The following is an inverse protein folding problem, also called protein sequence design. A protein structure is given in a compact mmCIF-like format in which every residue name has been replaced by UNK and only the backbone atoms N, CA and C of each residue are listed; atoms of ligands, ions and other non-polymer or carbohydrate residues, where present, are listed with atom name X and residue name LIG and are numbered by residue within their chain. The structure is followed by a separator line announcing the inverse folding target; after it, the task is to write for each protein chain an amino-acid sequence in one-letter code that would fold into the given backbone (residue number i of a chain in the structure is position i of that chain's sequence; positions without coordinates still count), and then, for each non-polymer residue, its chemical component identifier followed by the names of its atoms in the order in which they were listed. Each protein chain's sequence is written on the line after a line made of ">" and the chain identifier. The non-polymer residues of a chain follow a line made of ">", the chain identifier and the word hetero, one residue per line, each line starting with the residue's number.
data_IF_390069482613
#
_entry.id   IF_390069482613
#
_cell.length_a   1.000
_cell.length_b   1.000
_cell.length_c   1.000
_cell.angle_alpha   90.00
_cell.angle_beta   90.00
_cell.angle_gamma   90.00
#
_symmetry.space_group_name_H-M   'P 1'
#
loop_
_entity.id
_entity.type
_entity.pdbx_description
1 polymer ?
#
# COMPACT_ATOMS: atom_id res chain seq x y z
N UNK A 1 37.91 -7.35 31.65
CA UNK A 1 37.00 -8.07 31.03
C UNK A 1 35.92 -6.60 31.57
N UNK A 2 35.51 -5.75 30.88
CA UNK A 2 34.26 -5.32 31.01
C UNK A 2 33.28 -5.70 29.99
N UNK A 3 31.86 -5.22 30.26
CA UNK A 3 30.93 -6.09 29.68
C UNK A 3 30.51 -5.93 28.73
N UNK A 4 29.29 -6.75 27.20
CA UNK A 4 28.96 -6.88 26.47
C UNK A 4 28.01 -5.57 26.11
N UNK A 5 28.78 -4.91 25.38
CA UNK A 5 27.69 -3.82 24.23
C UNK A 5 26.13 -4.62 24.26
N UNK A 6 25.48 -4.17 24.35
CA UNK A 6 23.32 -4.69 23.83
C UNK A 6 23.81 -3.74 22.70
N UNK A 7 23.98 -4.44 21.55
CA UNK A 7 23.30 -3.94 20.54
C UNK A 7 22.12 -4.04 20.63
N UNK A 8 21.06 -3.34 20.65
CA UNK A 8 19.82 -2.48 20.36
C UNK A 8 19.30 -3.13 19.28
N UNK A 9 18.74 -4.00 19.03
CA UNK A 9 17.92 -5.05 17.54
C UNK A 9 16.89 -3.54 17.59
N UNK A 10 16.64 -2.65 16.66
CA UNK A 10 15.59 -2.34 16.31
C UNK A 10 14.50 -2.93 16.36
N UNK A 11 13.11 -2.18 17.28
CA UNK A 11 11.87 -3.16 16.61
C UNK A 11 11.72 -2.83 15.43
N UNK A 12 11.59 -3.75 15.12
CA UNK A 12 10.58 -3.93 13.60
C UNK A 12 9.12 -3.45 13.93
N UNK A 13 8.62 -2.42 13.91
CA UNK A 13 7.43 -1.99 13.67
C UNK A 13 6.64 -2.74 13.06
N UNK A 14 5.62 -3.83 13.64
CA UNK A 14 4.47 -4.11 12.91
C UNK A 14 3.23 -2.87 13.67
N UNK A 15 3.23 -1.75 13.55
CA UNK A 15 2.78 -0.70 13.98
C UNK A 15 1.49 -0.36 12.82
N UNK A 16 0.30 -1.26 13.45
CA UNK A 16 -1.06 -1.10 13.20
C UNK A 16 -1.48 -0.05 11.56
N UNK A 17 -2.39 0.43 11.29
CA UNK A 17 -2.86 1.11 10.53
C UNK A 17 -2.15 2.50 10.36
N UNK A 18 -1.93 3.20 9.13
CA UNK A 18 -0.90 4.40 9.44
C UNK A 18 -2.34 5.24 8.69
N UNK A 19 -3.27 4.61 7.58
CA UNK A 19 -4.15 5.30 7.22
C UNK A 19 -5.68 4.74 7.07
N UNK A 20 -6.67 5.44 7.36
CA UNK A 20 -7.94 4.98 6.93
C UNK A 20 -8.79 5.19 5.44
N UNK A 21 -8.52 4.18 4.50
CA UNK A 21 -9.42 4.00 3.49
C UNK A 21 -10.85 4.22 3.10
N UNK A 22 -10.92 3.65 4.94
CA UNK A 22 -13.01 3.93 4.46
C UNK A 22 -13.14 5.27 4.73
N UNK A 23 -12.64 6.48 4.97
CA UNK A 23 -13.02 7.84 5.53
C UNK A 23 -12.67 8.86 4.22
N UNK A 24 -11.36 8.63 3.66
CA UNK A 24 -10.60 9.13 2.48
C UNK A 24 -9.76 8.21 1.58
N UNK A 25 -8.81 8.88 1.04
CA UNK A 25 -7.01 8.93 -0.14
C UNK A 25 -6.20 8.87 1.18
N UNK A 26 -5.48 8.08 0.97
CA UNK A 26 -4.02 7.86 2.03
C UNK A 26 -3.13 8.56 1.12
N UNK A 27 -2.31 9.58 1.91
CA UNK A 27 -1.31 9.69 1.24
C UNK A 27 0.13 9.78 1.83
N UNK A 28 1.29 9.46 1.28
CA UNK A 28 2.52 9.39 1.56
C UNK A 28 3.63 10.08 0.56
N UNK A 29 4.71 9.87 0.83
CA UNK A 29 6.07 11.07 0.51
C UNK A 29 6.99 9.79 0.18
N UNK A 30 7.44 9.97 -1.22
CA UNK A 30 8.62 8.80 -1.23
C UNK A 30 9.38 9.19 -2.64
N UNK A 31 10.68 10.06 -1.77
CA UNK A 31 11.30 11.26 -2.64
C UNK A 31 10.72 12.33 -2.80
N UNK A 32 10.68 12.61 -4.62
CA UNK A 32 9.89 14.08 -5.23
C UNK A 32 8.40 13.57 -4.89
N UNK A 33 8.13 12.49 -4.96
CA UNK A 33 7.02 12.61 -4.80
C UNK A 33 6.14 12.20 -3.61
N UNK A 34 4.75 13.06 -4.07
CA UNK A 34 3.74 12.76 -2.85
C UNK A 34 2.58 11.97 -3.87
N UNK A 35 2.23 11.16 -2.82
CA UNK A 35 1.07 9.80 -3.65
C UNK A 35 0.10 9.69 -2.92
N UNK A 36 -1.01 9.74 -3.66
CA UNK A 36 -2.01 9.62 -2.70
C UNK A 36 -2.75 8.39 -3.73
N UNK A 37 -3.25 7.35 -2.68
CA UNK A 37 -3.99 6.04 -3.19
C UNK A 37 -5.67 6.25 -2.50
N UNK A 38 -6.40 6.08 -3.35
CA UNK A 38 -7.86 5.92 -3.40
C UNK A 38 -8.57 4.44 -3.48
N UNK A 39 -9.21 4.10 -2.35
CA UNK A 39 -9.85 3.04 -2.94
C UNK A 39 -11.58 2.81 -2.86
N UNK A 40 -11.89 2.34 -3.80
CA UNK A 40 -13.32 2.55 -4.39
C UNK A 40 -14.03 1.15 -4.60
N UNK A 41 -15.15 0.60 -4.12
CA UNK A 41 -16.65 1.05 -3.37
C UNK A 41 -15.89 1.55 -1.78
N UNK A 42 -16.78 2.64 -0.69
CA UNK A 42 -16.08 2.89 0.04
C UNK A 42 -17.41 2.25 1.03
N UNK A 43 -17.59 1.94 2.36
CA UNK A 43 -16.19 1.37 2.79
C UNK A 43 -15.36 0.24 2.16
N UNK A 44 -14.22 -0.10 2.50
CA UNK A 44 -13.06 -1.03 1.51
C UNK A 44 -13.63 -2.40 2.31
N UNK A 45 -14.17 -3.47 1.64
CA UNK A 45 -14.08 -4.49 1.98
C UNK A 45 -13.49 -5.69 1.38
N UNK A 46 -13.46 -6.78 1.66
CA UNK A 46 -12.91 -7.93 1.45
C UNK A 46 -13.74 -8.36 0.75
N UNK A 47 -13.12 -9.46 -0.37
CA UNK A 47 -13.76 -10.34 -1.45
C UNK A 47 -14.64 -9.52 -2.19
N UNK A 48 -14.73 -8.50 -2.61
CA UNK A 48 -15.03 -7.82 -3.41
C UNK A 48 -13.86 -7.00 -4.09
N UNK A 49 -14.70 -6.70 -5.63
CA UNK A 49 -13.70 -6.25 -6.42
C UNK A 49 -13.64 -4.74 -6.41
N UNK A 50 -12.35 -3.75 -6.16
CA UNK A 50 -12.17 -3.16 -5.57
C UNK A 50 -11.18 -2.04 -6.89
N UNK A 51 -11.55 -0.59 -7.02
CA UNK A 51 -10.81 -0.05 -7.79
C UNK A 51 -9.70 0.97 -7.05
N UNK A 52 -8.22 0.76 -7.05
CA UNK A 52 -7.51 1.39 -6.85
C UNK A 52 -7.22 2.50 -8.04
N UNK A 53 -7.01 3.65 -7.27
CA UNK A 53 -6.94 4.77 -7.83
C UNK A 53 -5.50 5.60 -7.29
N UNK A 54 -4.27 5.37 -8.13
CA UNK A 54 -3.09 6.06 -7.58
C UNK A 54 -2.59 7.66 -8.14
N UNK A 55 -2.90 8.75 -7.63
CA UNK A 55 -1.78 10.32 -8.13
C UNK A 55 -1.17 10.25 -7.27
N UNK A 56 -0.88 11.87 -7.89
CA UNK A 56 0.65 12.21 -7.83
C UNK A 56 0.24 13.78 -7.76
N UNK A 57 1.19 14.43 -6.64
CA UNK A 57 1.34 15.67 -6.12
C UNK A 57 1.32 16.72 -8.01
N UNK A 58 2.54 17.51 -7.53
CA UNK A 58 3.75 18.22 -8.58
C UNK A 58 3.90 17.52 -9.48
N UNK A 59 5.13 16.56 -8.81
CA UNK A 59 5.75 15.69 -9.69
C UNK A 59 5.14 14.29 -10.19
N UNK A 60 5.25 13.71 -11.11
CA UNK A 60 4.78 12.39 -11.79
C UNK A 60 5.29 11.64 -12.61
N UNK A 61 5.70 10.44 -11.99
CA UNK A 61 6.39 9.38 -12.50
C UNK A 61 6.08 9.38 -14.23
N UNK A 62 7.07 9.13 -15.00
CA UNK A 62 7.16 9.07 -16.83
C UNK A 62 6.38 7.22 -17.21
N UNK A 63 6.05 6.91 -16.40
CA UNK A 63 5.51 5.57 -16.59
C UNK A 63 4.24 5.69 -17.06
N UNK A 64 3.49 5.14 -17.77
CA UNK A 64 2.53 4.69 -18.57
C UNK A 64 1.77 3.41 -18.00
N UNK A 65 2.34 2.61 -16.66
CA UNK A 65 1.90 1.86 -15.97
C UNK A 65 2.19 1.97 -14.18
N UNK A 66 2.06 1.80 -13.60
CA UNK A 66 2.45 1.04 -11.89
C UNK A 66 2.05 -0.32 -11.45
N UNK A 67 2.61 -0.68 -10.42
CA UNK A 67 2.54 -2.22 -9.57
C UNK A 67 1.82 -1.41 -8.50
N UNK A 68 0.99 -1.97 -7.94
CA UNK A 68 0.71 -2.32 -6.62
C UNK A 68 0.66 -3.50 -6.06
N UNK A 69 1.42 -3.79 -5.07
CA UNK A 69 1.44 -5.18 -4.57
C UNK A 69 0.86 -4.61 -3.04
N UNK A 70 -0.09 -5.80 -2.90
CA UNK A 70 -1.23 -5.72 -1.76
C UNK A 70 -0.56 -6.99 -0.76
N UNK A 71 -0.30 -6.93 0.53
CA UNK A 71 0.80 -7.70 1.53
C UNK A 71 -0.17 -7.86 2.43
N UNK A 72 0.29 -8.75 3.54
CA UNK A 72 -0.26 -8.55 4.95
C UNK A 72 0.87 -8.34 5.73
N UNK A 73 1.65 -7.51 6.90
CA UNK A 73 3.02 -7.50 7.47
C UNK A 73 2.89 -9.11 8.22
N UNK A 74 3.82 -9.17 8.09
CA UNK A 74 4.55 -10.38 8.58
C UNK A 74 4.19 -11.82 8.19
N UNK A 75 3.50 -12.53 6.44
CA UNK A 75 3.07 -13.17 5.78
C UNK A 75 3.44 -12.67 4.55
N UNK A 76 3.81 -14.34 3.75
CA UNK A 76 4.09 -14.71 2.58
C UNK A 76 2.81 -14.51 1.81
N UNK A 77 2.40 -13.53 0.97
CA UNK A 77 1.38 -13.72 0.29
C UNK A 77 1.27 -14.26 -0.84
N UNK A 78 2.48 -14.46 -1.37
CA UNK A 78 2.95 -14.85 -2.48
C UNK A 78 2.66 -13.96 -3.51
N UNK A 79 2.77 -13.84 -4.89
CA UNK A 79 2.70 -12.43 -6.17
C UNK A 79 1.18 -12.22 -5.97
N UNK A 80 0.83 -11.44 -5.15
CA UNK A 80 -0.39 -10.56 -4.95
C UNK A 80 -0.10 -9.43 -5.56
N UNK A 81 -0.50 -9.06 -6.99
CA UNK A 81 -0.50 -7.55 -7.83
C UNK A 81 -1.18 -6.88 -8.68
N UNK A 82 -1.48 -5.72 -8.17
CA UNK A 82 -2.69 -5.23 -9.64
C UNK A 82 -1.54 -4.22 -10.17
N UNK A 83 -2.04 -4.38 -11.74
CA UNK A 83 -1.28 -3.23 -12.71
C UNK A 83 -2.22 -2.27 -12.53
N UNK A 84 -1.94 -0.93 -12.71
CA UNK A 84 -2.56 0.26 -12.90
C UNK A 84 -1.56 0.80 -13.66
N UNK A 85 -2.97 1.14 -15.17
CA UNK A 85 -2.74 1.97 -16.06
C UNK A 85 -2.71 3.89 -16.03
N UNK A 86 -2.36 4.15 -16.45
CA UNK A 86 -2.10 5.62 -16.70
C UNK A 86 -3.42 6.02 -17.11
N UNK A 87 -4.67 6.66 -17.16
CA UNK A 87 -5.32 7.45 -17.55
C UNK A 87 -4.95 8.45 -18.03
N UNK A 88 -6.02 9.24 -18.83
CA UNK A 88 -5.73 10.63 -19.77
C UNK A 88 -5.82 12.03 -18.24
N UNK A 89 -6.60 11.89 -17.84
CA UNK A 89 -6.82 12.52 -16.13
C UNK A 89 -5.32 12.40 -15.15
N UNK A 90 -4.41 11.51 -15.61
CA UNK A 90 -2.92 11.17 -14.89
C UNK A 90 -2.95 10.86 -13.76
N UNK A 91 -4.17 10.29 -13.60
CA UNK A 91 -4.90 9.00 -12.17
C UNK A 91 -4.05 7.65 -13.11
N UNK A 92 -3.62 6.15 -11.65
CA UNK A 92 -2.97 5.69 -12.06
C UNK A 92 -4.24 4.52 -11.62
N UNK A 93 -5.13 3.15 -12.17
CA UNK A 93 -6.22 2.80 -12.23
C UNK A 93 -6.01 1.08 -12.47
N UNK A 94 -6.36 0.45 -11.42
CA UNK A 94 -6.48 -0.92 -11.81
C UNK A 94 -7.60 -1.44 -10.51
N UNK A 95 -7.98 -2.65 -10.86
CA UNK A 95 -8.77 -3.48 -10.22
C UNK A 95 -8.45 -4.88 -9.88
N UNK A 96 -8.83 -4.73 -8.64
CA UNK A 96 -7.96 -6.27 -7.33
C UNK A 96 -9.37 -6.31 -6.51
N UNK A 97 -8.98 -7.46 -5.88
CA UNK A 97 -9.62 -7.93 -4.78
C UNK A 97 -8.58 -8.07 -3.32
N UNK A 98 -9.03 -7.40 -2.44
CA UNK A 98 -8.48 -8.09 -1.03
C UNK A 98 -8.92 -9.03 -0.70
N UNK A 99 -8.59 -9.93 -0.42
CA UNK A 99 -8.57 -11.52 0.46
C UNK A 99 -8.68 -11.18 1.88
N UNK A 100 -9.88 -12.18 1.62
CA UNK A 100 -10.17 -12.47 3.84
C UNK A 100 -9.12 -13.31 3.69
N UNK A 101 -8.29 -13.11 5.78
CA UNK A 101 -8.02 -13.80 5.81
C UNK A 101 -8.24 -14.61 6.73
N UNK A 102 -8.30 -16.47 6.51
CA UNK A 102 -8.52 -17.09 7.47
C UNK A 102 -8.40 -17.23 9.07
N UNK A 103 -7.38 -16.17 9.26
CA UNK A 103 -7.37 -16.48 11.09
C UNK A 103 -7.90 -14.78 11.44
N UNK A 104 -8.90 -14.16 10.46
CA UNK A 104 -9.37 -13.16 10.84
C UNK A 104 -8.46 -11.74 10.91
N UNK A 105 -6.91 -11.36 10.18
CA UNK A 105 -6.37 -10.80 10.21
C UNK A 105 -6.79 -9.67 9.15
N UNK A 106 -6.90 -8.47 9.38
CA UNK A 106 -7.39 -7.41 8.74
C UNK A 106 -6.66 -6.44 8.15
N UNK A 107 -5.47 -6.36 9.07
CA UNK A 107 -4.17 -5.57 8.18
C UNK A 107 -3.70 -5.53 7.09
N UNK A 108 -3.57 -4.83 6.21
CA UNK A 108 -2.83 -5.04 4.95
C UNK A 108 -2.26 -3.66 4.42
N UNK A 109 -1.42 -4.36 3.71
CA UNK A 109 -0.21 -3.28 2.95
C UNK A 109 -0.27 -3.18 1.65
N UNK A 110 -0.58 -2.05 1.39
CA UNK A 110 -0.50 -1.90 -0.72
C UNK A 110 0.53 -0.70 -0.81
N UNK A 111 1.12 -1.31 -1.28
CA UNK A 111 2.92 -1.21 -1.98
C UNK A 111 2.81 -0.60 -3.43
N UNK A 112 3.13 0.72 -3.41
CA UNK A 112 3.38 1.30 -4.75
C UNK A 112 4.47 1.14 -5.36
N UNK A 113 5.35 1.06 -6.72
CA UNK A 113 6.25 0.58 -7.44
C UNK A 113 6.53 1.66 -8.00
N UNK A 114 7.38 2.20 -7.54
CA UNK A 114 7.59 3.43 -8.36
C UNK A 114 9.59 3.61 -8.84
N UNK A 115 9.31 2.57 -9.94
CA UNK A 115 10.64 2.11 -10.16
C UNK A 115 11.25 1.17 -9.44
N UNK A 116 12.74 0.88 -9.03
CA UNK A 116 13.40 0.01 -8.38
C UNK A 116 13.41 0.36 -6.76
N UNK A 117 13.62 1.58 -6.54
CA UNK A 117 13.77 2.23 -5.63
C UNK A 117 13.13 2.92 -4.67
N UNK A 118 11.87 3.05 -5.22
CA UNK A 118 10.76 4.08 -4.37
C UNK A 118 9.60 3.42 -4.72
N UNK A 119 9.51 2.58 -3.17
CA UNK A 119 8.26 1.93 -2.73
C UNK A 119 7.39 2.66 -1.56
N UNK A 120 6.56 3.43 -1.55
CA UNK A 120 5.32 3.99 -1.04
C UNK A 120 4.44 2.81 -0.27
N UNK A 121 4.11 2.77 0.95
CA UNK A 121 3.46 2.08 1.30
C UNK A 121 2.72 2.48 2.09
N UNK A 122 1.43 1.95 2.05
CA UNK A 122 -0.18 2.37 2.98
C UNK A 122 -0.57 1.01 3.84
N UNK A 123 -0.56 1.30 4.91
CA UNK A 123 -0.95 0.28 6.15
C UNK A 123 -2.46 0.97 6.76
N UNK A 124 -3.37 -0.17 6.27
CA UNK A 124 -4.90 -0.43 6.43
C UNK A 124 -5.56 -1.31 7.17
N UNK A 125 -6.55 -1.19 7.19
CA UNK A 125 -7.83 -2.12 8.18
C UNK A 125 -8.19 -2.63 6.67
N UNK A 126 -9.02 -3.42 6.52
CA UNK A 126 -9.92 -3.70 5.64
C UNK A 126 -11.11 -4.45 6.24
N UNK A 127 -12.72 -4.36 5.96
CA UNK A 127 -13.67 -4.23 6.43
C UNK A 127 -14.52 -5.89 5.93
N UNK A 128 -15.41 -6.77 6.56
CA UNK A 128 -16.19 -7.67 6.39
C UNK A 128 -17.17 -7.25 5.27
#
# INVERSE_FOLDING_TARGET
>A
MFLLGLFGCARGGDTGADCDPHAGSCTAVAGPYEVTLDITPKPVVHMQELTFDVSFGVETPESEALVLDLSMPGMDMGRNRVRLEKGDDGHYRGKGIIVRCASGRTLWRATVFLGDTLKPDFTFNVRD
#
